data_IF_115626675373
#
_entry.id   IF_115626675373
#
_cell.length_a   1.000
_cell.length_b   1.000
_cell.length_c   1.000
_cell.angle_alpha   90.00
_cell.angle_beta   90.00
_cell.angle_gamma   90.00
#
_symmetry.space_group_name_H-M   'P 1'
#
loop_
_entity.id
_entity.type
_entity.pdbx_description
1 polymer ?
#
# COMPACT_ATOMS: atom_id res chain seq x y z
N UNK A 1 -22.34 10.82 -2.45
CA UNK A 1 -21.83 10.93 -3.76
C UNK A 1 -20.51 12.09 -3.81
N UNK A 2 -20.79 13.03 -3.12
CA UNK A 2 -19.70 14.22 -3.10
C UNK A 2 -18.64 13.80 -1.30
N UNK A 3 -19.41 13.13 -0.67
CA UNK A 3 -18.47 12.17 0.16
C UNK A 3 -17.08 11.03 0.07
N UNK A 4 -17.98 10.44 -1.19
CA UNK A 4 -17.68 9.71 -1.63
C UNK A 4 -16.62 9.81 -2.62
N UNK A 5 -16.52 10.99 -3.38
CA UNK A 5 -15.22 11.73 -4.25
C UNK A 5 -14.20 12.27 -3.34
N UNK A 6 -14.70 12.71 -1.98
CA UNK A 6 -13.59 13.51 -1.27
C UNK A 6 -12.95 12.39 -0.51
N UNK A 7 -13.44 11.30 -0.05
CA UNK A 7 -12.83 9.94 0.60
C UNK A 7 -11.59 9.88 -0.63
N UNK A 8 -12.02 9.56 -1.45
CA UNK A 8 -11.34 9.04 -2.78
C UNK A 8 -9.96 10.14 -3.18
N UNK A 9 -10.09 11.41 -2.92
CA UNK A 9 -9.41 12.40 -3.58
C UNK A 9 -8.22 12.96 -2.07
N UNK A 10 -9.24 12.57 -0.65
CA UNK A 10 -8.36 12.83 0.56
C UNK A 10 -7.58 11.33 0.55
N UNK A 11 -7.45 9.94 -0.02
CA UNK A 11 -7.18 9.01 0.11
C UNK A 11 -5.47 9.18 -0.89
N UNK A 12 -5.99 9.32 -2.01
CA UNK A 12 -5.44 9.55 -3.02
C UNK A 12 -4.10 10.19 -2.99
N UNK A 13 -4.66 11.35 -1.80
CA UNK A 13 -3.62 12.20 -1.36
C UNK A 13 -2.61 11.95 -0.27
N UNK A 14 -3.44 11.26 0.53
CA UNK A 14 -2.09 10.41 1.27
C UNK A 14 -1.39 9.38 1.15
N UNK A 15 -1.58 8.98 -0.07
CA UNK A 15 -0.94 7.81 -1.21
C UNK A 15 0.33 8.66 -1.61
N UNK A 16 -0.05 9.35 -2.13
CA UNK A 16 0.81 10.03 -2.95
C UNK A 16 2.07 11.13 -1.88
N UNK A 17 1.31 11.23 -0.82
CA UNK A 17 2.22 11.73 0.26
C UNK A 17 3.35 11.12 0.84
N UNK A 18 2.88 9.72 1.14
CA UNK A 18 3.83 8.83 1.40
C UNK A 18 4.74 8.19 0.16
N UNK A 19 4.01 8.46 -1.01
CA UNK A 19 4.77 8.07 -1.90
C UNK A 19 5.94 9.37 -2.61
N UNK A 20 5.97 10.31 -2.57
CA UNK A 20 6.83 11.24 -2.76
C UNK A 20 7.97 11.74 -1.18
N UNK A 21 7.65 10.60 -0.23
CA UNK A 21 9.22 10.95 0.55
C UNK A 21 10.83 10.16 0.30
N UNK A 22 11.88 10.29 0.61
CA UNK A 22 12.54 9.96 0.10
C UNK A 22 12.73 8.42 0.86
N UNK A 23 13.47 7.12 0.17
CA UNK A 23 13.90 6.27 0.59
C UNK A 23 14.46 6.00 1.72
N UNK A 24 14.83 7.10 2.51
CA UNK A 24 15.57 7.03 3.85
C UNK A 24 14.30 7.09 4.84
N UNK A 25 13.71 8.24 4.25
CA UNK A 25 12.90 8.60 5.19
C UNK A 25 11.43 7.55 5.39
N UNK A 26 11.63 6.90 4.34
CA UNK A 26 10.19 5.87 4.45
C UNK A 26 10.79 4.23 5.07
N UNK A 27 12.37 4.28 4.54
CA UNK A 27 12.79 2.87 5.23
C UNK A 27 12.67 3.19 6.66
N UNK A 28 13.03 4.50 7.42
CA UNK A 28 13.29 4.94 8.99
C UNK A 28 12.11 4.37 9.27
N UNK A 29 10.60 4.78 9.17
CA UNK A 29 9.15 4.57 9.37
C UNK A 29 9.24 2.88 9.45
N UNK A 30 9.23 2.24 7.94
CA UNK A 30 8.86 0.86 7.93
C UNK A 30 10.46 0.06 8.78
N UNK A 31 11.11 0.53 8.99
CA UNK A 31 12.13 0.10 10.30
C UNK A 31 11.72 0.21 11.60
N UNK A 32 10.96 1.33 11.56
CA UNK A 32 10.47 1.43 13.18
C UNK A 32 8.89 -0.01 13.36
N UNK A 33 8.73 -0.02 12.14
CA UNK A 33 7.33 -0.65 12.23
C UNK A 33 7.93 -2.02 12.40
N UNK A 34 8.54 -2.71 11.52
CA UNK A 34 9.43 -4.07 11.72
C UNK A 34 9.87 -4.41 13.04
N UNK A 35 10.82 -3.25 13.09
CA UNK A 35 11.39 -3.82 14.76
C UNK A 35 10.16 -3.95 15.90
N UNK A 36 8.94 -3.02 15.78
CA UNK A 36 8.01 -3.49 16.76
C UNK A 36 7.47 -4.56 16.32
N UNK A 37 6.80 -5.48 14.98
CA UNK A 37 6.61 -6.32 14.88
C UNK A 37 7.67 -7.67 15.53
N UNK A 38 9.02 -7.36 15.16
CA UNK A 38 9.42 -8.42 15.24
C UNK A 38 9.49 -8.48 16.99
N UNK A 39 9.99 -7.33 17.39
CA UNK A 39 9.80 -7.47 19.21
C UNK A 39 8.63 -8.24 20.22
N UNK A 40 7.61 -7.65 19.57
CA UNK A 40 6.28 -8.46 19.89
C UNK A 40 6.01 -9.72 19.30
N UNK A 41 6.53 -10.11 18.18
CA UNK A 41 6.93 -11.77 17.93
C UNK A 41 7.70 -12.77 19.24
N UNK A 42 8.87 -11.92 19.13
CA UNK A 42 9.71 -11.92 20.56
C UNK A 42 9.21 -12.94 21.88
N UNK A 43 7.77 -12.03 21.82
CA UNK A 43 7.60 -11.84 23.29
C UNK A 43 6.51 -12.77 23.45
N UNK A 44 5.93 -12.82 22.01
CA UNK A 44 4.35 -13.84 22.15
C UNK A 44 5.08 -15.19 22.06
N UNK A 45 6.06 -15.34 21.44
CA UNK A 45 6.67 -16.59 20.95
C UNK A 45 7.67 -17.61 21.85
N UNK A 46 8.10 -15.76 22.95
CA UNK A 46 9.12 -16.44 24.22
C UNK A 46 10.21 -16.49 23.82
N UNK A 47 11.10 -16.16 22.53
CA UNK A 47 11.71 -16.28 21.56
C UNK A 47 12.87 -15.15 22.83
N UNK A 48 14.53 -15.84 23.44
CA UNK A 48 14.85 -14.79 23.84
C UNK A 48 15.75 -14.10 22.91
N UNK A 49 15.97 -13.58 21.87
CA UNK A 49 16.51 -13.03 21.04
C UNK A 49 17.52 -11.69 21.61
N UNK A 50 18.41 -11.29 21.59
CA UNK A 50 18.79 -9.88 21.94
C UNK A 50 18.51 -9.27 21.02
N UNK A 51 18.77 -7.39 21.25
CA UNK A 51 18.49 -6.58 20.61
C UNK A 51 19.10 -6.31 19.13
N UNK A 52 20.14 -6.56 19.12
CA UNK A 52 20.93 -6.63 17.72
C UNK A 52 20.33 -7.69 17.07
N UNK A 53 20.04 -8.75 17.39
CA UNK A 53 19.17 -9.80 16.30
C UNK A 53 18.41 -9.75 16.40
N UNK A 54 17.47 -8.83 17.44
CA UNK A 54 16.53 -8.12 16.59
C UNK A 54 16.21 -7.06 15.41
N UNK A 55 17.34 -6.29 15.60
CA UNK A 55 17.47 -5.12 14.47
C UNK A 55 17.96 -5.99 13.50
N UNK A 56 18.86 -7.16 13.10
CA UNK A 56 18.88 -7.80 12.15
C UNK A 56 17.69 -8.30 11.59
N UNK A 57 16.75 -9.21 12.50
CA UNK A 57 15.23 -9.36 11.80
C UNK A 57 14.70 -8.34 11.47
N UNK A 58 14.78 -7.33 11.80
CA UNK A 58 13.60 -6.47 11.77
C UNK A 58 14.07 -5.78 10.25
N UNK A 59 15.25 -5.56 10.17
CA UNK A 59 15.91 -5.27 8.69
C UNK A 59 15.21 -6.43 7.19
N UNK A 60 15.33 -7.38 7.60
CA UNK A 60 15.00 -8.63 6.51
C UNK A 60 13.89 -8.38 6.34
N UNK A 61 12.77 -8.10 7.08
CA UNK A 61 11.14 -7.86 6.61
C UNK A 61 10.38 -6.50 6.41
N UNK A 62 11.66 -5.32 6.32
CA UNK A 62 11.42 -4.27 6.25
C UNK A 62 10.82 -3.87 4.98
N UNK A 63 11.52 -4.35 4.08
CA UNK A 63 11.09 -4.55 2.10
C UNK A 63 9.37 -5.04 2.40
N UNK A 64 9.53 -6.33 2.72
CA UNK A 64 7.75 -6.73 2.84
C UNK A 64 7.17 -6.00 3.69
N UNK A 65 7.25 -5.45 4.36
CA UNK A 65 6.56 -4.63 5.40
C UNK A 65 5.81 -2.95 4.78
N UNK A 66 6.87 -2.19 3.94
CA UNK A 66 6.89 -1.52 3.10
C UNK A 66 5.83 -1.76 2.13
N UNK A 67 6.35 -3.12 1.30
CA UNK A 67 5.37 -3.63 0.09
C UNK A 67 3.58 -4.04 1.07
N UNK A 68 3.96 -4.68 2.01
CA UNK A 68 2.97 -4.87 2.47
C UNK A 68 1.91 -3.71 2.73
N UNK A 69 2.21 -2.50 3.05
CA UNK A 69 1.59 -1.36 3.31
C UNK A 69 1.08 -0.53 1.99
N UNK A 70 2.17 -0.30 1.28
CA UNK A 70 1.72 0.17 -0.07
C UNK A 70 0.70 -1.06 -0.69
N UNK A 71 0.42 -2.25 -0.72
CA UNK A 71 -0.55 -2.91 -0.92
C UNK A 71 -2.10 -2.70 -0.51
N UNK A 72 -1.98 -2.23 1.15
CA UNK A 72 -3.06 -2.07 1.79
C UNK A 72 -3.62 -0.71 1.51
N UNK A 73 -2.70 0.46 0.91
CA UNK A 73 -3.00 1.52 0.48
C UNK A 73 -3.99 1.28 -0.70
N UNK A 74 -3.30 0.88 -1.80
CA UNK A 74 -4.33 0.41 -3.16
C UNK A 74 -5.40 0.10 -3.09
N UNK A 75 -5.67 -1.36 -2.18
CA UNK A 75 -6.78 -2.04 -1.18
C UNK A 75 -7.46 -1.18 -1.48
N UNK A 76 -7.10 -0.37 -0.20
CA UNK A 76 -8.29 0.60 0.52
C UNK A 76 -8.86 1.46 -0.63
N UNK A 77 -8.17 1.96 -2.01
CA UNK A 77 -8.02 3.11 -2.82
C UNK A 77 -9.30 2.52 -3.67
N UNK A 78 -8.83 1.11 -3.94
CA UNK A 78 -9.86 0.20 -5.12
C UNK A 78 -11.59 -0.03 -4.50
N UNK A 79 -11.09 0.16 -3.43
CA UNK A 79 -12.45 -0.07 -2.33
C UNK A 79 -13.21 0.93 -2.65
N UNK A 80 -12.51 2.47 -1.88
CA UNK A 80 -13.05 3.47 -1.98
C UNK A 80 -13.93 4.04 -3.30
N UNK A 81 -13.31 3.08 -4.78
CA UNK A 81 -13.78 3.88 -6.13
C UNK A 81 -14.75 3.21 -5.90
N UNK A 82 -14.42 1.61 -5.74
CA UNK A 82 -15.67 0.62 -6.24
C UNK A 82 -17.23 1.12 -5.49
N UNK A 83 -16.92 1.35 -4.07
CA UNK A 83 -17.95 1.98 -3.20
C UNK A 83 -19.04 3.48 -3.71
N UNK A 84 -17.37 4.27 -4.62
CA UNK A 84 -18.34 5.88 -5.25
C UNK A 84 -19.14 5.18 -6.78
N UNK A 85 -18.53 3.89 -7.13
CA UNK A 85 -19.28 3.86 -8.33
C UNK A 85 -20.46 3.25 -8.15
N UNK A 86 -20.88 2.46 -7.05
CA UNK A 86 -22.19 1.82 -6.46
C UNK A 86 -22.88 2.98 -6.85
N UNK A 87 -22.58 4.14 -5.70
CA UNK A 87 -22.59 5.09 -5.39
C UNK A 87 -23.51 6.18 -6.48
N UNK A 88 -23.23 5.99 -7.65
CA UNK A 88 -23.26 6.53 -8.91
C UNK A 88 -24.57 6.03 -10.07
N UNK A 89 -24.54 4.29 -9.65
CA UNK A 89 -25.73 3.62 -10.25
C UNK A 89 -24.85 2.65 -11.04
N UNK A 90 -23.46 2.60 -10.76
CA UNK A 90 -22.86 2.12 -11.91
C UNK A 90 -22.76 0.41 -12.01
N UNK A 91 -23.77 -0.39 -12.06
CA UNK A 91 -24.08 -1.85 -11.83
C UNK A 91 -23.04 -2.68 -12.19
N UNK A 92 -22.76 -2.53 -13.80
CA UNK A 92 -21.81 -3.10 -14.75
C UNK A 92 -20.44 -2.63 -14.90
N UNK A 93 -19.59 -3.59 -14.40
CA UNK A 93 -18.25 -4.17 -14.73
C UNK A 93 -17.50 -2.68 -13.46
N UNK A 94 -18.26 -2.87 -11.96
CA UNK A 94 -17.56 -1.85 -11.83
C UNK A 94 -16.41 -2.45 -10.63
N UNK A 95 -16.10 -3.30 -10.85
CA UNK A 95 -15.19 -3.69 -10.22
C UNK A 95 -13.74 -4.07 -11.00
N UNK A 96 -14.08 -3.99 -12.40
CA UNK A 96 -13.14 -3.71 -13.60
C UNK A 96 -12.78 -2.10 -13.69
N UNK A 97 -13.56 -1.12 -13.31
CA UNK A 97 -13.48 0.09 -13.53
C UNK A 97 -12.82 0.50 -12.67
N UNK A 98 -12.84 -0.10 -11.19
CA UNK A 98 -12.43 0.45 -9.87
C UNK A 98 -10.77 -0.32 -10.12
N UNK A 99 -10.56 -1.11 -10.63
CA UNK A 99 -8.93 -1.82 -10.70
C UNK A 99 -8.43 -1.32 -11.93
N UNK A 100 -8.57 -0.82 -13.11
CA UNK A 100 -8.41 -0.27 -13.92
C UNK A 100 -7.92 1.33 -13.48
N UNK A 101 -9.24 2.57 -13.06
CA UNK A 101 -8.50 3.25 -12.07
C UNK A 101 -7.33 3.48 -10.99
N UNK A 102 -7.49 2.29 -10.34
CA UNK A 102 -6.48 1.48 -9.33
C UNK A 102 -4.98 1.57 -9.83
N UNK A 103 -5.61 0.71 -10.86
CA UNK A 103 -3.88 0.80 -11.60
C UNK A 103 -3.45 1.84 -12.51
N UNK A 104 -3.73 2.44 -13.06
CA UNK A 104 -3.97 3.70 -13.52
C UNK A 104 -2.75 4.87 -12.38
N UNK A 105 -3.68 4.83 -11.22
CA UNK A 105 -3.39 5.80 -10.14
C UNK A 105 -1.89 5.04 -9.85
N UNK A 106 -1.50 3.82 -9.64
CA UNK A 106 -0.61 3.40 -9.56
C UNK A 106 0.84 3.47 -10.33
N UNK A 107 -0.08 3.56 -11.57
CA UNK A 107 1.49 3.38 -12.85
C UNK A 107 1.87 5.37 -12.88
N UNK A 108 0.74 6.30 -12.48
CA UNK A 108 1.22 7.51 -12.36
C UNK A 108 2.21 7.67 -11.07
N UNK A 109 2.02 7.08 -10.04
CA UNK A 109 2.25 7.30 -8.72
C UNK A 109 4.21 6.52 -8.83
N UNK A 110 4.47 5.39 -9.75
CA UNK A 110 5.34 4.55 -9.51
C UNK A 110 6.51 5.42 -10.57
N UNK A 111 5.59 6.36 -11.78
CA UNK A 111 6.14 7.41 -12.46
C UNK A 111 6.75 8.72 -11.81
N UNK A 112 5.55 9.19 -10.85
CA UNK A 112 6.27 10.08 -9.88
C UNK A 112 7.37 9.70 -9.30
N UNK A 113 7.47 8.56 -8.94
CA UNK A 113 9.01 7.82 -7.84
C UNK A 113 9.99 7.84 -8.65
N UNK A 114 10.22 7.85 -9.79
CA UNK A 114 11.20 8.04 -10.59
C UNK A 114 11.96 9.71 -10.17
N UNK A 115 11.23 10.18 -9.64
CA UNK A 115 12.37 11.92 -9.40
C UNK A 115 12.28 11.70 -7.74
N UNK A 116 11.84 10.89 -7.69
CA UNK A 116 11.94 11.08 -6.09
C UNK A 116 13.53 10.35 -5.62
N UNK A 117 14.39 11.03 -4.94
CA UNK A 117 15.69 10.49 -4.67
C UNK A 117 15.76 9.41 -3.75
N UNK A 118 16.64 8.36 -4.25
CA UNK A 118 16.87 7.12 -3.89
C UNK A 118 15.98 6.15 -3.86
N UNK A 119 14.36 6.52 -4.87
CA UNK A 119 13.35 5.56 -5.49
C UNK A 119 13.82 5.56 -7.00
N UNK A 120 13.34 3.78 -6.95
CA UNK A 120 13.58 3.48 -8.72
C UNK A 120 12.33 3.01 -8.69
N UNK A 121 11.36 3.79 -9.51
CA UNK A 121 10.25 3.24 -10.24
C UNK A 121 10.40 1.71 -11.14
N UNK A 122 9.66 0.84 -10.96
CA UNK A 122 9.66 -1.07 -11.28
C UNK A 122 8.53 -0.88 -11.64
N UNK A 123 8.51 -1.11 -12.93
CA UNK A 123 6.94 -2.16 -13.17
C UNK A 123 6.01 -3.12 -12.78
N UNK A 124 7.19 -3.82 -11.97
CA UNK A 124 7.24 -5.20 -10.88
C UNK A 124 6.25 -4.28 -9.74
N UNK A 125 6.75 -3.03 -9.25
CA UNK A 125 5.98 -2.57 -8.35
C UNK A 125 3.98 -1.86 -8.68
N UNK A 126 4.06 -1.51 -9.67
CA UNK A 126 2.89 -1.06 -10.62
C UNK A 126 1.94 -2.28 -10.09
N UNK A 127 2.60 -3.74 -10.39
CA UNK A 127 1.80 -5.40 -10.62
C UNK A 127 1.47 -5.26 -8.85
N UNK A 128 2.71 -5.44 -8.47
CA UNK A 128 1.94 -5.74 -6.70
C UNK A 128 1.08 -4.93 -6.17
N UNK A 129 1.20 -3.65 -6.52
CA UNK A 129 0.11 -2.36 -6.08
C UNK A 129 -1.48 -2.92 -6.38
N UNK A 130 -0.97 -2.87 -7.97
CA UNK A 130 -2.60 -3.87 -8.40
C UNK A 130 -2.98 -5.12 -7.94
N UNK A 131 -2.03 -5.85 -7.57
CA UNK A 131 -2.51 -7.27 -7.19
C UNK A 131 -3.34 -6.86 -5.88
N UNK A 132 -3.03 -6.24 -4.93
CA UNK A 132 -3.63 -5.69 -3.72
C UNK A 132 -5.35 -5.41 -4.25
N UNK A 133 -5.36 -4.21 -4.93
CA UNK A 133 -6.57 -4.07 -5.86
C UNK A 133 -7.40 -5.36 -6.14
N UNK A 134 -6.67 -6.39 -6.93
CA UNK A 134 -7.24 -7.33 -7.38
C UNK A 134 -8.09 -8.39 -6.82
N UNK A 135 -6.92 -8.42 -5.10
CA UNK A 135 -7.41 -9.66 -4.60
C UNK A 135 -8.91 -8.88 -3.27
N UNK A 136 -9.07 -7.39 -3.15
CA UNK A 136 -9.68 -6.69 -2.47
C UNK A 136 -11.20 -7.20 -3.87
N UNK A 137 -10.84 -7.29 -5.15
CA UNK A 137 -12.54 -7.09 -5.64
C UNK A 137 -12.54 -8.44 -5.75
N UNK A 138 -11.87 -9.61 -5.70
CA UNK A 138 -12.12 -10.90 -5.89
C UNK A 138 -13.10 -11.15 -4.35
N UNK A 139 -12.51 -10.79 -3.57
CA UNK A 139 -13.42 -10.81 -1.82
C UNK A 139 -14.67 -10.35 -2.18
N UNK A 140 -15.03 -9.16 -3.23
CA UNK A 140 -16.71 -8.45 -3.35
C UNK A 140 -17.31 -9.05 -4.00
N UNK A 141 -16.81 -9.92 -5.23
CA UNK A 141 -17.50 -10.49 -5.99
C UNK A 141 -18.31 -12.14 -5.29
N UNK A 142 -17.35 -12.72 -4.14
CA UNK A 142 -17.95 -13.98 -4.13
C UNK A 142 -18.53 -13.77 -2.47
#
# INVERSE_FOLDING_TARGET
>A
RIVSVALIVVWAVVIFSFSAQPDTESSEISGHVSYRIVKMWNQVFGWKHSGSELEQMAQKIEYPVRKAAHMSEYAVLALLIFQALTAFDRKKNRGCMALGITAAYAATDEFHQLFVPGRAGRVTDVLIDSAGAFLMHWHCLH
#
